data_IF_944836295465
#
_entry.id   IF_944836295465
#
_cell.length_a   1.000
_cell.length_b   1.000
_cell.length_c   1.000
_cell.angle_alpha   90.00
_cell.angle_beta   90.00
_cell.angle_gamma   90.00
#
_symmetry.space_group_name_H-M   'P 1'
#
loop_
_entity.id
_entity.type
_entity.pdbx_description
1 polymer ?
#
# COMPACT_ATOMS: atom_id res chain seq x y z
N UNK A 1 21.99 -21.59 -14.83
CA UNK A 1 23.29 -21.43 -15.07
C UNK A 1 23.15 -20.05 -13.96
N UNK A 2 24.23 -20.05 -13.67
CA UNK A 2 24.21 -18.58 -12.68
C UNK A 2 24.78 -17.39 -13.42
N UNK A 3 23.83 -16.22 -13.30
CA UNK A 3 23.83 -15.12 -14.25
C UNK A 3 24.93 -14.75 -13.35
N UNK A 4 26.23 -14.86 -13.75
CA UNK A 4 27.31 -14.20 -12.99
C UNK A 4 28.30 -13.14 -14.05
N UNK A 5 27.72 -13.20 -15.14
CA UNK A 5 28.69 -12.23 -16.10
C UNK A 5 27.87 -10.37 -16.38
N UNK A 6 29.35 -10.20 -16.31
CA UNK A 6 29.14 -8.63 -16.73
C UNK A 6 29.41 -8.71 -18.91
N UNK A 7 28.22 -8.21 -19.04
CA UNK A 7 28.08 -8.07 -20.81
C UNK A 7 28.64 -7.00 -21.05
N UNK A 8 29.09 -6.52 -21.79
CA UNK A 8 29.83 -5.51 -22.32
C UNK A 8 29.56 -5.31 -24.37
N UNK A 9 28.79 -4.81 -24.74
CA UNK A 9 28.95 -4.44 -25.97
C UNK A 9 29.50 -3.77 -27.15
N UNK A 10 30.52 -3.37 -27.79
CA UNK A 10 31.52 -2.53 -28.62
C UNK A 10 31.65 -2.56 -29.84
N UNK A 11 31.07 -1.80 -30.68
CA UNK A 11 31.40 -1.66 -32.18
C UNK A 11 32.60 -1.98 -32.79
N UNK A 12 33.87 -2.36 -32.05
CA UNK A 12 35.10 -2.79 -32.51
C UNK A 12 35.46 -4.54 -32.36
N UNK A 13 35.62 -5.06 -33.52
CA UNK A 13 35.78 -6.53 -32.46
C UNK A 13 37.30 -7.43 -32.22
N UNK A 14 37.96 -7.59 -31.72
CA UNK A 14 39.34 -7.95 -31.57
C UNK A 14 39.72 -7.00 -30.61
N UNK A 15 39.20 -6.22 -29.85
CA UNK A 15 39.44 -5.03 -29.11
C UNK A 15 40.10 -5.50 -27.87
N UNK A 16 41.22 -4.98 -26.94
CA UNK A 16 41.54 -5.67 -25.68
C UNK A 16 40.40 -4.82 -24.50
N UNK A 17 39.29 -4.83 -23.53
CA UNK A 17 38.46 -4.68 -23.45
C UNK A 17 38.70 -4.96 -21.70
N UNK A 18 38.55 -3.82 -21.02
CA UNK A 18 38.39 -4.03 -19.42
C UNK A 18 37.07 -3.18 -18.46
N UNK A 19 36.57 -4.03 -17.55
CA UNK A 19 35.82 -3.24 -16.90
C UNK A 19 36.65 -2.34 -15.70
N UNK A 20 35.78 -1.35 -14.91
CA UNK A 20 36.27 -1.12 -13.68
C UNK A 20 34.81 -1.04 -12.31
N UNK A 21 34.95 -1.41 -11.48
CA UNK A 21 33.83 -1.72 -10.77
C UNK A 21 33.93 -0.69 -9.46
N UNK A 22 33.30 0.15 -9.02
CA UNK A 22 33.09 0.85 -7.99
C UNK A 22 31.84 0.50 -6.66
N UNK A 23 31.94 0.94 -5.66
CA UNK A 23 30.81 0.66 -4.47
C UNK A 23 29.98 1.75 -4.77
N UNK A 24 29.23 1.69 -3.56
CA UNK A 24 28.30 2.76 -3.19
C UNK A 24 29.35 3.66 -2.92
N UNK A 25 30.11 4.34 -2.07
CA UNK A 25 30.85 5.24 -1.68
C UNK A 25 31.95 5.73 -2.72
N UNK A 26 32.44 5.41 -3.87
CA UNK A 26 33.04 5.27 -4.87
C UNK A 26 34.19 4.45 -4.68
N UNK A 27 34.35 4.05 -3.93
CA UNK A 27 35.68 3.28 -4.04
C UNK A 27 36.10 2.26 -5.03
N UNK A 28 37.05 2.26 -5.82
CA UNK A 28 37.27 0.63 -6.90
C UNK A 28 37.88 -0.26 -6.17
N UNK A 29 37.16 -1.40 -6.61
CA UNK A 29 38.01 -2.64 -6.78
C UNK A 29 39.19 -2.89 -7.59
N UNK A 30 40.54 -3.16 -6.36
CA UNK A 30 41.74 -3.16 -6.92
C UNK A 30 41.94 -5.29 -6.75
N UNK A 31 41.31 -5.90 -6.76
CA UNK A 31 41.01 -7.40 -7.56
C UNK A 31 41.20 -8.09 -5.82
N UNK A 32 40.77 -7.26 -4.72
CA UNK A 32 41.14 -8.09 -3.60
C UNK A 32 40.14 -7.17 -2.81
N UNK A 33 40.28 -6.29 -2.54
CA UNK A 33 39.34 -4.47 -1.79
C UNK A 33 38.72 -3.82 -2.22
N UNK A 34 37.89 -3.00 -2.01
CA UNK A 34 37.32 -1.65 -2.35
C UNK A 34 38.46 -0.35 -1.69
N UNK A 35 39.33 0.46 -2.68
CA UNK A 35 40.21 1.31 -2.10
C UNK A 35 39.62 2.61 -2.90
N UNK A 36 40.18 3.95 -2.18
CA UNK A 36 40.39 5.48 -2.94
C UNK A 36 41.03 5.47 -4.18
N UNK A 37 40.41 5.93 -5.66
CA UNK A 37 40.93 5.32 -6.52
C UNK A 37 42.30 6.47 -6.70
N UNK A 38 43.28 5.57 -7.34
CA UNK A 38 44.28 6.37 -7.36
C UNK A 38 44.79 6.39 -8.91
N UNK A 39 45.78 6.80 -9.68
CA UNK A 39 45.80 7.07 -11.09
C UNK A 39 47.14 6.24 -11.36
N UNK A 40 47.92 5.72 -10.29
CA UNK A 40 49.24 5.40 -10.26
C UNK A 40 48.65 3.45 -10.35
N UNK A 41 47.68 3.38 -10.12
CA UNK A 41 47.45 1.73 -9.36
C UNK A 41 46.26 1.00 -10.70
N UNK A 42 45.98 2.21 -11.74
CA UNK A 42 44.72 1.80 -12.74
C UNK A 42 45.30 0.33 -13.05
N UNK A 43 46.26 -0.10 -13.39
CA UNK A 43 46.59 -1.08 -14.13
C UNK A 43 46.32 -2.82 -12.82
N UNK A 44 45.89 -2.20 -11.83
CA UNK A 44 45.24 -3.34 -10.69
C UNK A 44 43.70 -3.25 -10.66
N UNK A 45 43.15 -2.18 -11.04
CA UNK A 45 41.55 -2.16 -10.89
C UNK A 45 40.60 -2.37 -12.19
N UNK A 46 41.56 -2.80 -13.18
CA UNK A 46 40.93 -3.88 -14.35
C UNK A 46 40.48 -5.12 -13.88
N UNK A 47 39.36 -5.51 -14.29
CA UNK A 47 38.82 -6.81 -14.75
C UNK A 47 38.55 -7.00 -16.08
N UNK A 48 39.63 -7.68 -16.70
CA UNK A 48 39.73 -8.03 -18.02
C UNK A 48 38.71 -8.72 -18.72
N UNK A 49 37.88 -8.57 -19.99
CA UNK A 49 36.89 -8.91 -20.59
C UNK A 49 37.13 -9.80 -22.01
N UNK A 50 36.59 -10.90 -22.03
CA UNK A 50 36.80 -11.59 -23.43
C UNK A 50 35.52 -11.49 -24.06
N UNK A 51 35.99 -11.49 -25.20
CA UNK A 51 34.81 -11.13 -26.76
C UNK A 51 34.69 -12.58 -27.24
N UNK A 52 33.23 -13.03 -27.01
CA UNK A 52 32.65 -14.27 -26.83
C UNK A 52 32.69 -14.41 -28.81
N UNK A 53 33.72 -15.58 -28.60
CA UNK A 53 33.94 -16.05 -30.44
C UNK A 53 35.33 -14.82 -30.88
N UNK A 54 35.05 -14.48 -31.79
CA UNK A 54 36.14 -14.09 -32.95
C UNK A 54 35.91 -12.76 -33.14
N UNK A 55 34.48 -12.49 -33.26
CA UNK A 55 33.88 -11.33 -33.94
C UNK A 55 32.53 -10.61 -33.60
N UNK A 56 31.93 -11.07 -32.37
CA UNK A 56 30.82 -10.89 -32.00
C UNK A 56 30.37 -9.47 -31.52
N UNK A 57 31.44 -8.68 -31.66
CA UNK A 57 31.11 -7.30 -30.72
C UNK A 57 30.42 -7.59 -29.20
N UNK A 58 30.78 -8.34 -28.61
CA UNK A 58 30.11 -9.10 -27.51
C UNK A 58 31.41 -9.41 -26.36
N UNK A 59 31.48 -8.62 -25.25
CA UNK A 59 32.72 -8.79 -24.88
C UNK A 59 32.16 -9.11 -23.20
N UNK A 60 32.15 -10.51 -22.52
CA UNK A 60 32.01 -10.80 -21.04
C UNK A 60 33.11 -10.86 -20.00
N UNK A 61 32.50 -11.07 -18.67
CA UNK A 61 33.42 -11.06 -17.75
C UNK A 61 32.51 -11.55 -16.72
N UNK A 62 32.85 -12.63 -16.11
CA UNK A 62 32.34 -13.16 -14.30
C UNK A 62 32.64 -12.11 -13.80
N UNK A 63 31.85 -11.45 -12.16
CA UNK A 63 31.83 -10.29 -11.24
C UNK A 63 32.25 -11.09 -10.57
N UNK A 64 33.58 -10.25 -10.11
CA UNK A 64 34.38 -11.11 -9.10
C UNK A 64 33.47 -11.79 -7.84
N UNK A 65 33.36 -12.53 -7.37
CA UNK A 65 32.60 -13.71 -6.51
C UNK A 65 33.36 -13.25 -4.92
N UNK A 66 34.32 -13.03 -4.69
CA UNK A 66 34.80 -12.04 -3.60
C UNK A 66 34.20 -10.55 -3.04
N UNK A 67 33.38 -10.06 -3.84
CA UNK A 67 33.01 -9.65 -3.68
C UNK A 67 32.08 -9.03 -3.10
N UNK A 68 31.14 -8.62 -1.57
CA UNK A 68 30.03 -8.95 -0.94
C UNK A 68 28.46 -8.81 -1.86
N UNK A 69 27.89 -9.23 -1.45
CA UNK A 69 26.04 -8.47 -1.84
C UNK A 69 26.08 -6.97 -2.06
N UNK A 70 25.80 -6.09 -2.87
CA UNK A 70 25.53 -5.01 -2.88
C UNK A 70 25.22 -4.41 -4.43
N UNK A 71 24.84 -3.31 -4.59
CA UNK A 71 24.42 -2.25 -5.90
C UNK A 71 25.88 -2.09 -5.99
N UNK A 72 26.20 -2.02 -7.30
CA UNK A 72 27.57 -1.47 -8.11
C UNK A 72 27.66 -1.44 -9.43
N UNK A 73 28.51 0.29 -9.31
CA UNK A 73 28.77 0.87 -10.89
C UNK A 73 30.00 -0.27 -11.43
N UNK A 74 29.65 -0.46 -13.14
CA UNK A 74 30.21 -0.46 -13.75
C UNK A 74 30.78 0.12 -15.01
N UNK A 75 31.88 -0.07 -14.94
CA UNK A 75 32.10 0.84 -16.73
C UNK A 75 33.06 0.18 -17.35
N UNK A 76 33.01 0.35 -18.40
CA UNK A 76 34.29 -0.35 -19.50
C UNK A 76 34.74 0.10 -20.38
N UNK A 77 35.78 0.22 -21.10
CA UNK A 77 37.26 0.26 -21.44
C UNK A 77 37.66 0.22 -22.50
N UNK A 78 37.80 0.30 -23.51
CA UNK A 78 38.80 -0.07 -24.93
C UNK A 78 40.44 0.24 -24.47
N UNK A 79 41.12 -0.02 -24.40
CA UNK A 79 42.38 -0.45 -24.12
C UNK A 79 42.93 -0.22 -25.03
N UNK A 80 43.96 1.29 -24.92
CA UNK A 80 44.30 1.49 -26.45
C UNK A 80 46.05 1.14 -26.23
N UNK A 81 46.18 0.52 -25.55
CA UNK A 81 47.93 0.14 -25.23
C UNK A 81 47.91 -1.11 -24.87
N UNK A 82 49.25 -1.51 -24.11
CA UNK A 82 49.42 -2.98 -23.31
C UNK A 82 48.91 -2.69 -22.05
N UNK A 83 48.67 -1.47 -21.48
CA UNK A 83 47.81 -1.74 -19.83
C UNK A 83 47.01 -0.72 -19.87
N UNK A 84 46.24 -0.75 -18.71
CA UNK A 84 45.06 -0.02 -18.94
C UNK A 84 45.48 1.74 -18.56
N UNK A 85 45.20 2.68 -19.36
CA UNK A 85 45.31 4.40 -18.88
C UNK A 85 44.29 5.12 -19.19
N UNK A 86 44.51 6.12 -18.42
CA UNK A 86 43.66 7.47 -18.15
C UNK A 86 42.83 7.40 -19.38
N UNK A 87 43.81 7.73 -20.56
CA UNK A 87 43.56 7.93 -21.79
C UNK A 87 42.55 7.02 -23.09
N UNK A 88 42.60 6.06 -22.00
CA UNK A 88 41.22 4.76 -22.98
C UNK A 88 39.65 5.17 -22.93
N UNK A 89 39.30 4.26 -23.95
CA UNK A 89 38.21 5.35 -24.98
C UNK A 89 37.13 4.53 -23.79
N UNK A 90 36.36 5.05 -22.76
CA UNK A 90 35.23 4.93 -22.12
C UNK A 90 33.82 4.52 -23.78
N UNK A 91 33.84 3.09 -22.99
CA UNK A 91 32.82 2.79 -23.97
C UNK A 91 31.33 2.79 -23.52
N UNK A 92 31.26 3.00 -22.08
CA UNK A 92 29.94 3.20 -21.46
C UNK A 92 29.91 2.30 -19.79
N UNK A 93 28.79 2.28 -19.10
CA UNK A 93 28.73 1.76 -18.16
C UNK A 93 26.97 1.78 -17.54
N UNK A 94 27.05 1.03 -16.62
CA UNK A 94 25.73 0.52 -16.16
C UNK A 94 25.85 -0.06 -14.46
N UNK A 95 24.78 0.24 -13.72
CA UNK A 95 25.11 -0.61 -12.23
C UNK A 95 24.35 -2.17 -12.38
N UNK A 96 24.85 -2.52 -11.46
CA UNK A 96 24.49 -3.97 -11.40
C UNK A 96 24.05 -4.20 -10.02
N UNK A 97 23.00 -5.19 -9.97
CA UNK A 97 22.82 -5.99 -8.14
C UNK A 97 23.29 -6.78 -7.93
N UNK A 98 24.50 -7.07 -7.10
CA UNK A 98 25.15 -8.79 -6.48
C UNK A 98 24.93 -8.96 -5.73
N UNK A 99 24.24 -10.14 -5.58
CA UNK A 99 23.83 -10.82 -4.39
C UNK A 99 24.63 -12.20 -3.98
N UNK A 100 25.39 -11.52 -4.33
CA UNK A 100 27.70 -12.49 -4.10
C UNK A 100 26.85 -13.81 -4.62
N UNK A 101 26.16 -14.15 -5.52
CA UNK A 101 26.70 -15.49 -6.40
C UNK A 101 26.09 -15.33 -7.93
N UNK A 102 25.38 -14.35 -8.13
CA UNK A 102 24.40 -14.11 -9.45
C UNK A 102 24.26 -12.42 -9.28
N UNK A 103 23.78 -11.65 -10.45
CA UNK A 103 23.88 -10.72 -10.97
C UNK A 103 22.19 -10.97 -11.02
N UNK A 104 21.48 -10.32 -9.89
CA UNK A 104 20.61 -10.23 -9.78
C UNK A 104 19.97 -8.91 -10.74
N UNK A 105 18.36 -8.64 -10.69
CA UNK A 105 17.32 -7.90 -11.43
C UNK A 105 17.46 -6.38 -10.15
N UNK A 106 17.68 -4.80 -10.52
CA UNK A 106 17.82 -4.04 -9.54
C UNK A 106 16.34 -3.71 -9.28
N UNK A 107 16.87 -4.29 -7.91
CA UNK A 107 15.68 -4.34 -7.44
C UNK A 107 14.54 -2.52 -7.31
N UNK A 108 13.00 -2.95 -8.04
CA UNK A 108 12.59 -1.88 -8.21
C UNK A 108 11.93 -1.49 -6.91
N UNK A 109 10.75 -0.06 -6.90
CA UNK A 109 10.50 0.22 -5.64
C UNK A 109 9.51 -1.20 -5.31
N UNK A 110 8.46 -1.61 -6.70
CA UNK A 110 7.96 -2.80 -5.63
C UNK A 110 8.18 -3.79 -5.18
N UNK A 111 9.71 -4.32 -4.92
CA UNK A 111 10.31 -5.69 -4.10
C UNK A 111 10.71 -4.41 -2.88
N UNK A 112 10.16 -3.48 -2.95
CA UNK A 112 10.71 -2.55 -1.57
C UNK A 112 9.59 -2.03 -1.21
N UNK A 113 8.67 -2.07 -1.57
CA UNK A 113 6.96 -1.52 -0.92
C UNK A 113 6.77 -2.71 -0.46
N UNK A 114 6.27 -2.79 0.85
CA UNK A 114 5.84 -3.94 1.63
C UNK A 114 4.50 -4.15 0.54
N UNK A 115 4.46 -5.87 0.27
CA UNK A 115 2.99 -6.34 -0.59
C UNK A 115 2.11 -5.28 -0.07
N UNK A 116 1.75 -5.45 1.14
CA UNK A 116 0.79 -4.10 1.77
C UNK A 116 0.22 -2.79 0.94
N UNK A 117 1.30 -2.21 0.68
CA UNK A 117 1.54 -1.21 -0.14
C UNK A 117 0.74 -1.34 -1.86
N UNK A 118 1.37 -2.23 -2.54
CA UNK A 118 0.63 -2.61 -3.75
C UNK A 118 -0.24 -2.99 -3.90
N UNK A 119 -1.11 -3.39 -3.05
CA UNK A 119 -2.13 -4.11 -2.92
C UNK A 119 -3.38 -3.05 -2.37
N UNK A 120 -3.25 -1.48 -2.79
CA UNK A 120 -4.27 -0.58 -2.48
C UNK A 120 -4.77 -0.42 -0.65
N UNK A 121 -4.09 -1.40 -0.05
CA UNK A 121 -3.96 -1.10 1.56
C UNK A 121 -3.86 0.02 2.16
N UNK A 122 -3.35 1.19 1.28
CA UNK A 122 -2.80 2.28 2.19
C UNK A 122 -4.41 3.69 1.96
N UNK A 123 -5.30 2.97 2.23
CA UNK A 123 -6.66 4.03 2.83
C UNK A 123 -6.87 3.36 3.69
N UNK A 124 -7.59 3.96 5.07
CA UNK A 124 -7.59 3.64 6.48
C UNK A 124 -8.00 1.86 6.37
N UNK A 125 -7.58 1.41 7.44
CA UNK A 125 -7.45 0.37 8.05
C UNK A 125 -8.94 -0.54 8.67
N UNK A 126 -9.63 -0.42 7.38
CA UNK A 126 -11.20 -1.83 7.32
C UNK A 126 -10.62 -2.46 7.43
N UNK A 127 -9.27 -3.28 6.96
CA UNK A 127 -8.94 -4.83 7.38
C UNK A 127 -8.65 -5.19 8.68
N UNK A 128 -7.73 -4.25 9.52
CA UNK A 128 -7.63 -4.73 10.57
C UNK A 128 -9.17 -4.58 11.64
N UNK A 129 -9.70 -3.97 11.62
CA UNK A 129 -11.25 -4.21 11.72
C UNK A 129 -11.54 -5.83 11.11
N UNK A 130 -12.01 -5.72 9.87
CA UNK A 130 -11.96 -7.06 9.05
C UNK A 130 -11.37 -8.56 9.78
N UNK A 131 -10.14 -8.08 10.22
CA UNK A 131 -8.95 -9.23 10.40
C UNK A 131 -8.88 -9.67 12.06
N UNK A 132 -9.67 -8.41 12.84
CA UNK A 132 -10.22 -9.35 14.31
C UNK A 132 -11.69 -9.60 14.50
N UNK A 133 -11.93 -10.48 14.48
CA UNK A 133 -12.69 -11.10 15.39
C UNK A 133 -13.33 -10.00 16.23
N UNK A 134 -12.47 -9.53 17.65
CA UNK A 134 -13.17 -9.13 18.64
C UNK A 134 -12.97 -7.59 18.07
N UNK A 135 -12.92 -6.88 17.40
CA UNK A 135 -13.04 -5.67 16.66
C UNK A 135 -14.13 -5.80 15.56
N UNK A 136 -13.92 -6.65 14.69
CA UNK A 136 -15.24 -6.66 14.02
C UNK A 136 -16.37 -7.17 14.92
N UNK A 137 -16.60 -7.73 15.96
CA UNK A 137 -17.39 -8.06 16.95
C UNK A 137 -18.33 -6.83 17.60
N UNK A 138 -17.18 -5.99 18.15
CA UNK A 138 -17.37 -4.62 19.35
C UNK A 138 -17.63 -4.18 17.92
N UNK A 139 -17.81 -3.62 16.76
CA UNK A 139 -18.41 -2.51 15.79
C UNK A 139 -19.62 -3.02 15.33
N UNK A 140 -19.51 -4.47 15.18
CA UNK A 140 -21.18 -5.08 14.85
C UNK A 140 -21.80 -4.95 15.83
N UNK A 141 -21.35 -4.93 16.93
CA UNK A 141 -22.40 -5.04 18.55
C UNK A 141 -22.79 -3.53 18.61
N UNK A 142 -22.03 -2.78 18.58
CA UNK A 142 -22.23 -0.92 18.85
C UNK A 142 -23.33 -0.57 17.30
N UNK A 143 -23.30 -1.29 15.84
CA UNK A 143 -24.71 -1.06 15.13
C UNK A 143 -25.68 -2.11 15.08
N UNK A 144 -25.48 -3.33 15.95
CA UNK A 144 -27.14 -3.91 15.87
C UNK A 144 -27.81 -3.49 17.24
N UNK A 145 -27.88 -1.86 17.45
CA UNK A 145 -28.28 -1.45 18.49
C UNK A 145 -29.38 -0.85 17.75
N UNK A 146 -28.88 0.03 16.26
CA UNK A 146 -29.34 0.38 15.29
C UNK A 146 -30.21 0.08 14.58
N UNK A 147 -31.54 0.46 14.85
CA UNK A 147 -32.77 0.41 13.85
C UNK A 147 -33.40 1.47 13.22
N UNK A 148 -33.03 1.69 11.54
CA UNK A 148 -33.79 2.34 10.73
C UNK A 148 -35.14 2.10 10.75
N UNK A 149 -36.19 3.01 10.51
CA UNK A 149 -37.25 3.13 10.24
C UNK A 149 -38.07 4.41 10.17
N UNK A 150 -39.38 3.94 9.58
CA UNK A 150 -40.00 5.26 8.26
C UNK A 150 -41.11 5.50 9.24
N UNK A 151 -41.81 6.50 8.77
CA UNK A 151 -42.92 7.08 9.47
C UNK A 151 -44.08 6.80 8.60
N UNK A 152 -44.96 5.74 9.13
CA UNK A 152 -45.89 5.48 8.10
C UNK A 152 -47.48 6.16 8.02
N UNK A 153 -48.01 6.47 7.20
CA UNK A 153 -49.56 7.37 7.18
C UNK A 153 -50.36 6.75 8.26
N UNK A 154 -50.76 7.97 9.69
CA UNK A 154 -52.40 8.00 9.66
C UNK A 154 -52.51 9.00 10.01
N UNK A 155 -54.28 8.56 10.30
CA UNK A 155 -55.04 9.94 10.91
C UNK A 155 -54.74 10.37 12.00
N UNK A 156 -54.01 9.81 12.83
CA UNK A 156 -54.00 9.85 14.29
C UNK A 156 -52.40 10.60 14.80
N UNK A 157 -51.38 10.60 13.66
CA UNK A 157 -50.10 11.56 13.59
C UNK A 157 -50.18 12.52 13.77
N UNK A 158 -49.60 13.08 15.03
CA UNK A 158 -49.07 14.38 16.00
C UNK A 158 -47.83 14.66 15.97
N UNK A 159 -47.28 15.36 16.68
CA UNK A 159 -46.07 16.22 16.91
C UNK A 159 -45.10 14.86 18.22
N UNK A 160 -46.09 14.62 19.21
CA UNK A 160 -45.92 13.44 19.77
C UNK A 160 -46.05 12.20 20.03
N UNK A 161 -46.84 12.15 19.04
CA UNK A 161 -46.94 10.39 19.16
C UNK A 161 -46.90 10.04 17.45
N UNK A 162 -47.05 9.47 16.44
CA UNK A 162 -47.13 8.93 15.62
C UNK A 162 -46.80 7.43 14.56
N UNK A 163 -47.12 6.96 14.06
CA UNK A 163 -47.04 5.37 13.55
C UNK A 163 -45.72 5.33 13.20
N UNK A 164 -45.30 4.02 12.85
CA UNK A 164 -44.03 4.04 12.48
C UNK A 164 -44.03 2.64 11.65
N UNK A 165 -42.96 2.38 10.99
CA UNK A 165 -42.50 0.71 10.12
C UNK A 165 -41.90 0.35 11.26
N UNK A 166 -41.45 0.25 12.31
CA UNK A 166 -40.97 -0.58 13.46
C UNK A 166 -41.31 -1.97 13.64
N UNK A 167 -40.13 -2.96 13.77
CA UNK A 167 -40.69 -4.00 13.12
C UNK A 167 -41.01 -4.97 15.07
N UNK A 168 -40.99 -4.33 16.03
CA UNK A 168 -41.16 -5.28 17.39
C UNK A 168 -42.80 -5.09 17.36
N UNK A 169 -43.04 -6.15 17.92
CA UNK A 169 -44.75 -6.75 18.19
C UNK A 169 -45.09 -6.24 19.17
N UNK A 170 -43.77 -5.69 20.19
CA UNK A 170 -44.05 -6.30 21.64
C UNK A 170 -44.12 -4.80 22.21
N UNK A 171 -45.09 -4.56 22.76
CA UNK A 171 -45.15 -2.92 24.01
C UNK A 171 -44.36 -2.86 24.60
N UNK A 172 -44.04 -1.51 24.73
CA UNK A 172 -42.43 -0.90 25.41
C UNK A 172 -41.39 -1.55 25.20
N UNK A 173 -41.26 -1.95 24.50
CA UNK A 173 -39.91 -2.46 23.53
C UNK A 173 -38.69 -1.39 23.33
N UNK A 174 -39.02 -0.39 22.72
CA UNK A 174 -38.09 0.71 22.59
C UNK A 174 -38.11 1.98 23.72
N UNK A 175 -39.18 1.59 24.63
CA UNK A 175 -38.93 2.94 25.64
C UNK A 175 -37.54 3.21 25.83
N UNK A 176 -37.40 4.61 26.45
CA UNK A 176 -36.01 4.78 26.88
C UNK A 176 -35.24 5.24 25.71
N UNK A 177 -35.48 4.39 24.47
CA UNK A 177 -34.15 4.77 23.42
C UNK A 177 -34.43 6.02 22.92
N UNK A 178 -33.22 6.60 22.25
CA UNK A 178 -33.55 7.62 21.35
C UNK A 178 -33.70 7.52 20.08
N UNK A 179 -35.10 8.11 19.05
CA UNK A 179 -35.14 8.70 18.23
C UNK A 179 -34.61 9.78 17.62
N UNK A 180 -33.79 9.39 16.77
CA UNK A 180 -32.95 10.81 15.82
C UNK A 180 -33.76 10.58 14.22
N UNK A 181 -33.90 11.93 13.87
CA UNK A 181 -33.99 11.65 11.91
C UNK A 181 -33.03 11.96 11.31
N UNK A 182 -33.32 11.17 10.35
CA UNK A 182 -31.97 10.68 9.16
C UNK A 182 -32.55 12.14 8.16
N UNK A 183 -33.83 12.08 7.76
CA UNK A 183 -34.48 12.90 6.68
C UNK A 183 -35.29 13.60 7.95
N UNK A 184 -36.71 14.44 6.57
CA UNK A 184 -38.01 15.03 7.32
C UNK A 184 -37.09 16.69 7.56
N UNK A 185 -37.80 17.09 6.38
CA UNK A 185 -38.15 18.74 6.31
C UNK A 185 -37.70 19.68 7.40
N UNK A 186 -38.59 19.58 8.68
CA UNK A 186 -39.03 20.55 9.52
C UNK A 186 -38.46 19.83 11.19
N UNK A 187 -38.18 18.43 10.82
CA UNK A 187 -37.44 17.66 12.17
C UNK A 187 -36.19 17.11 11.85
N UNK A 188 -35.45 17.13 11.15
CA UNK A 188 -34.27 16.93 10.61
C UNK A 188 -32.85 17.37 11.66
N UNK A 189 -31.76 16.52 11.94
CA UNK A 189 -30.99 16.56 12.84
C UNK A 189 -31.63 16.94 14.35
N UNK A 190 -32.79 16.42 14.91
CA UNK A 190 -33.16 16.59 15.66
C UNK A 190 -33.24 14.76 16.32
N UNK A 191 -33.59 14.99 17.86
CA UNK A 191 -33.53 13.68 18.26
C UNK A 191 -34.30 13.79 19.17
N UNK A 192 -34.93 12.85 20.19
CA UNK A 192 -36.09 12.74 21.43
C UNK A 192 -35.75 11.23 21.63
N UNK A 193 -35.99 11.18 23.57
CA UNK A 193 -36.47 9.93 24.04
C UNK A 193 -37.58 9.50 23.89
N UNK A 194 -37.78 8.59 23.32
CA UNK A 194 -39.20 7.54 23.31
C UNK A 194 -39.85 7.45 24.82
N UNK A 195 -41.23 7.79 25.11
CA UNK A 195 -41.66 7.14 26.57
C UNK A 195 -42.30 6.38 26.39
N UNK A 196 -42.86 5.86 25.13
CA UNK A 196 -43.49 4.80 25.01
C UNK A 196 -43.74 4.36 23.50
N UNK A 197 -44.01 2.92 23.51
CA UNK A 197 -44.26 2.06 22.21
C UNK A 197 -45.60 1.00 22.03
N UNK A 198 -46.24 1.32 21.33
CA UNK A 198 -47.26 0.02 21.36
C UNK A 198 -46.87 -0.99 20.27
N UNK A 199 -46.56 -2.17 20.75
CA UNK A 199 -46.00 -2.93 19.71
C UNK A 199 -47.55 -3.88 18.85
N UNK A 200 -48.53 -3.21 19.02
CA UNK A 200 -49.96 -3.76 18.31
C UNK A 200 -50.26 -2.63 17.13
N UNK A 201 -49.85 -1.49 17.69
CA UNK A 201 -50.33 -0.37 16.72
C UNK A 201 -49.07 0.33 15.83
N UNK A 202 -47.63 -0.03 16.52
CA UNK A 202 -46.80 0.99 16.06
C UNK A 202 -46.75 1.73 16.20
N UNK A 203 -47.78 2.34 17.25
CA UNK A 203 -47.45 3.76 17.50
C UNK A 203 -46.33 4.17 18.30
N UNK A 204 -45.26 5.37 18.04
CA UNK A 204 -44.34 5.52 19.32
C UNK A 204 -44.66 6.87 19.43
N UNK A 205 -44.15 7.24 21.14
CA UNK A 205 -44.40 8.45 21.95
C UNK A 205 -43.15 8.98 22.37
N UNK A 206 -42.97 10.20 21.82
CA UNK A 206 -41.38 10.97 22.08
C UNK A 206 -42.33 12.01 23.54
N UNK A 207 -41.05 11.85 24.79
CA UNK A 207 -41.13 12.82 25.51
C UNK A 207 -41.12 14.13 25.39
N UNK A 208 -41.02 15.07 24.25
CA UNK A 208 -41.59 16.27 23.98
C UNK A 208 -41.55 16.32 22.36
N UNK A 209 -42.55 16.95 22.07
CA UNK A 209 -43.05 17.46 20.80
C UNK A 209 -41.84 17.95 20.11
N UNK A 210 -42.29 17.32 18.88
CA UNK A 210 -41.66 17.58 17.40
C UNK A 210 -41.98 19.08 16.60
N UNK A 211 -41.28 19.56 16.48
CA UNK A 211 -41.64 21.55 15.82
C UNK A 211 -43.16 21.22 14.71
N UNK A 212 -43.10 19.86 14.05
CA UNK A 212 -44.11 19.48 13.45
C UNK A 212 -44.67 18.06 13.00
N UNK A 213 -45.83 18.11 13.29
CA UNK A 213 -45.96 16.64 12.88
C UNK A 213 -45.26 15.78 11.80
N UNK A 214 -44.72 14.63 12.27
CA UNK A 214 -43.43 13.97 10.99
C UNK A 214 -44.27 13.58 9.47
N UNK A 215 -43.35 14.06 8.28
CA UNK A 215 -44.30 13.43 7.13
C UNK A 215 -44.27 11.44 7.30
N UNK A 216 -45.22 11.30 6.27
CA UNK A 216 -44.91 9.67 6.00
C UNK A 216 -43.67 9.59 4.93
N UNK A 217 -42.92 8.54 5.11
CA UNK A 217 -41.58 8.57 4.59
C UNK A 217 -40.71 9.01 5.02
N UNK A 218 -40.51 9.71 6.08
CA UNK A 218 -39.54 10.93 6.92
C UNK A 218 -38.79 9.12 7.56
N UNK A 219 -37.66 9.22 7.42
CA UNK A 219 -36.42 8.07 7.72
C UNK A 219 -35.86 8.47 9.31
N UNK A 220 -35.81 7.40 9.89
CA UNK A 220 -35.21 8.06 11.31
C UNK A 220 -34.56 6.63 11.97
N UNK A 221 -33.54 6.94 12.82
CA UNK A 221 -32.95 5.72 13.32
C UNK A 221 -33.28 5.78 15.30
N UNK A 222 -33.55 4.47 15.70
CA UNK A 222 -33.99 4.26 16.77
C UNK A 222 -32.32 4.14 17.50
N UNK A 223 -31.80 4.32 18.55
CA UNK A 223 -30.66 4.37 18.96
C UNK A 223 -30.62 3.69 20.44
N UNK A 224 -29.71 2.87 21.35
CA UNK A 224 -29.45 2.75 22.41
C UNK A 224 -30.58 2.05 23.48
N UNK A 225 -31.15 0.91 22.57
CA UNK A 225 -32.07 0.25 22.67
C UNK A 225 -31.58 0.08 24.60
N UNK A 226 -32.04 -0.09 25.65
CA UNK A 226 -32.19 -0.41 26.92
C UNK A 226 -32.76 -1.86 27.26
N UNK A 227 -32.74 -2.68 27.26
CA UNK A 227 -33.51 -3.95 27.80
C UNK A 227 -33.90 -3.78 28.92
N UNK A 228 -35.21 -3.47 29.58
CA UNK A 228 -35.82 -3.55 30.39
C UNK A 228 -36.37 -4.96 31.01
#
# INVERSE_FOLDING_TARGET
MANDQVHVAWTATGSTVYILIRDRDADIWNGSSFETYSTGNLGTYDVPTTEQGTASQHYAVAFPATIASGIYAVTAFEQAGGSPAEGDTLIGGSSVQWDGSEIIPLSSIDDRLPTALVSGKMDSDATAVSGSTDAADNLEAQSRTVETAVVVADGSNTATTFKTGLSSATDDYYNGAVLAWIDGTNNALTARRISDYNGTTNFVTVESAFASIPSTNDTFVVIGRIEV
#
